data_IF_514097161643
#
_entry.id   IF_514097161643
#
_cell.length_a   1.000
_cell.length_b   1.000
_cell.length_c   1.000
_cell.angle_alpha   90.00
_cell.angle_beta   90.00
_cell.angle_gamma   90.00
#
_symmetry.space_group_name_H-M   'P 1'
#
loop_
_entity.id
_entity.type
_entity.pdbx_description
1 polymer ?
#
# COMPACT_ATOMS: atom_id res chain seq x y z
N UNK A 1 -33.08 -32.81 -29.53
CA UNK A 1 -34.15 -33.36 -29.72
C UNK A 1 -34.56 -34.24 -30.82
N UNK A 2 -34.63 -33.42 -31.88
CA UNK A 2 -35.06 -34.57 -33.38
C UNK A 2 -34.23 -35.32 -33.52
N UNK A 3 -32.40 -35.38 -33.23
CA UNK A 3 -31.86 -36.41 -32.73
C UNK A 3 -31.99 -37.51 -31.94
N UNK A 4 -32.60 -37.12 -30.71
CA UNK A 4 -32.71 -38.16 -29.51
C UNK A 4 -34.07 -38.83 -29.89
N UNK A 5 -35.17 -38.21 -30.60
CA UNK A 5 -36.15 -39.00 -30.43
C UNK A 5 -36.51 -39.17 -32.19
N UNK A 6 -35.80 -39.16 -32.93
CA UNK A 6 -36.25 -38.43 -34.48
C UNK A 6 -36.92 -40.46 -34.69
N UNK A 7 -36.32 -41.34 -34.13
CA UNK A 7 -36.68 -43.03 -34.85
C UNK A 7 -37.67 -43.10 -33.58
N UNK A 8 -38.32 -42.88 -32.32
CA UNK A 8 -39.41 -42.87 -31.79
C UNK A 8 -40.71 -42.19 -32.44
N UNK A 9 -40.61 -41.11 -32.93
CA UNK A 9 -41.61 -39.96 -33.39
C UNK A 9 -42.24 -40.39 -34.50
N UNK A 10 -43.74 -40.47 -34.27
CA UNK A 10 -44.35 -40.94 -35.73
C UNK A 10 -43.68 -39.90 -36.77
N UNK A 11 -43.74 -39.87 -38.18
CA UNK A 11 -43.80 -38.67 -38.94
C UNK A 11 -44.78 -37.77 -38.85
N UNK A 12 -45.32 -37.67 -38.23
CA UNK A 12 -46.37 -36.22 -38.18
C UNK A 12 -46.09 -35.45 -37.15
N UNK A 13 -44.75 -35.56 -35.89
CA UNK A 13 -44.22 -35.07 -35.17
C UNK A 13 -42.85 -34.65 -35.38
N UNK A 14 -42.35 -34.60 -36.72
CA UNK A 14 -41.09 -34.45 -36.86
C UNK A 14 -40.89 -32.97 -37.25
N UNK A 15 -41.80 -32.30 -37.48
CA UNK A 15 -41.72 -30.42 -37.42
C UNK A 15 -42.04 -30.27 -36.23
N UNK A 16 -40.55 -29.36 -35.90
CA UNK A 16 -40.89 -28.97 -34.49
C UNK A 16 -42.36 -28.15 -34.16
N UNK A 17 -42.58 -27.00 -35.39
CA UNK A 17 -43.83 -26.49 -35.50
C UNK A 17 -45.01 -27.01 -34.66
N UNK A 18 -45.24 -28.13 -34.88
CA UNK A 18 -46.49 -29.43 -34.58
C UNK A 18 -46.33 -29.79 -33.20
N UNK A 19 -45.18 -29.62 -32.70
CA UNK A 19 -45.17 -29.99 -31.00
C UNK A 19 -45.53 -29.30 -29.97
N UNK A 20 -45.13 -27.82 -30.60
CA UNK A 20 -45.53 -26.69 -29.47
C UNK A 20 -46.89 -26.63 -29.09
N UNK A 21 -47.85 -26.93 -29.66
CA UNK A 21 -49.51 -26.59 -29.26
C UNK A 21 -49.80 -28.14 -27.77
N UNK A 22 -48.84 -28.74 -28.45
CA UNK A 22 -48.71 -30.49 -27.22
C UNK A 22 -48.73 -30.08 -25.86
N UNK A 23 -47.45 -29.32 -25.59
CA UNK A 23 -46.26 -28.95 -24.11
C UNK A 23 -47.16 -27.44 -23.50
N UNK A 24 -47.07 -28.04 -22.52
CA UNK A 24 -47.89 -27.37 -21.65
C UNK A 24 -46.32 -27.02 -20.05
N UNK A 25 -46.33 -25.56 -19.66
CA UNK A 25 -45.26 -25.32 -18.82
C UNK A 25 -46.51 -24.30 -17.44
N UNK A 26 -45.91 -25.16 -16.39
CA UNK A 26 -46.83 -24.47 -15.11
C UNK A 26 -46.26 -24.00 -14.28
N UNK A 27 -46.25 -22.89 -13.41
CA UNK A 27 -45.64 -22.65 -12.13
C UNK A 27 -46.82 -23.07 -10.93
N UNK A 28 -46.67 -23.96 -10.39
CA UNK A 28 -47.92 -24.15 -9.17
C UNK A 28 -47.15 -22.97 -7.96
N UNK A 29 -48.42 -22.19 -7.42
CA UNK A 29 -48.38 -21.38 -6.49
C UNK A 29 -47.44 -21.79 -5.49
N UNK A 30 -46.65 -20.87 -5.13
CA UNK A 30 -45.62 -20.88 -3.62
C UNK A 30 -44.87 -21.77 -3.95
N UNK A 31 -44.63 -22.69 -5.03
CA UNK A 31 -43.34 -23.94 -5.36
C UNK A 31 -42.15 -23.08 -6.10
N UNK A 32 -41.11 -23.50 -6.07
CA UNK A 32 -40.07 -23.22 -6.89
C UNK A 32 -39.75 -24.26 -7.76
N UNK A 33 -40.83 -24.99 -8.57
CA UNK A 33 -41.58 -25.95 -9.49
C UNK A 33 -41.60 -25.40 -10.67
N UNK A 34 -41.04 -26.00 -11.66
CA UNK A 34 -41.17 -25.18 -13.25
C UNK A 34 -41.65 -26.88 -13.32
N UNK A 35 -43.05 -27.22 -13.81
CA UNK A 35 -43.78 -28.42 -14.42
C UNK A 35 -44.22 -28.48 -15.80
N UNK A 36 -43.26 -28.83 -16.31
CA UNK A 36 -43.79 -29.61 -18.20
C UNK A 36 -44.73 -30.72 -18.11
N UNK A 37 -45.41 -30.68 -19.32
CA UNK A 37 -46.23 -31.34 -19.67
C UNK A 37 -46.27 -31.24 -20.96
N UNK A 38 -46.74 -32.73 -21.77
CA UNK A 38 -46.64 -33.31 -22.90
C UNK A 38 -47.66 -33.80 -23.24
N UNK A 39 -48.57 -33.30 -24.63
CA UNK A 39 -49.86 -33.95 -24.92
C UNK A 39 -49.23 -35.32 -26.11
N UNK A 40 -49.50 -36.52 -26.66
CA UNK A 40 -49.16 -37.16 -27.53
C UNK A 40 -50.17 -38.08 -27.47
N UNK A 41 -49.99 -39.20 -28.15
CA UNK A 41 -50.94 -40.07 -29.07
C UNK A 41 -50.70 -41.28 -27.72
N UNK A 42 -49.83 -41.31 -27.29
CA UNK A 42 -49.28 -42.50 -26.22
C UNK A 42 -48.85 -41.92 -24.94
N UNK A 43 -48.86 -42.57 -23.79
CA UNK A 43 -48.78 -42.36 -22.77
C UNK A 43 -46.87 -42.20 -22.73
N UNK A 44 -46.35 -43.52 -23.16
CA UNK A 44 -44.96 -43.36 -23.70
C UNK A 44 -44.24 -41.99 -24.12
N UNK A 45 -44.65 -42.01 -25.37
CA UNK A 45 -44.96 -40.45 -26.10
C UNK A 45 -44.60 -39.34 -25.39
N UNK A 46 -45.98 -39.07 -24.81
CA UNK A 46 -46.17 -38.12 -23.82
C UNK A 46 -44.90 -37.56 -23.05
N UNK A 47 -44.36 -38.61 -21.67
CA UNK A 47 -43.38 -38.95 -20.77
C UNK A 47 -42.09 -38.34 -21.59
N UNK A 48 -41.71 -39.31 -22.26
CA UNK A 48 -40.70 -38.83 -23.53
C UNK A 48 -40.15 -37.71 -24.13
N UNK A 49 -41.34 -36.85 -24.34
CA UNK A 49 -41.63 -35.54 -25.37
C UNK A 49 -40.90 -34.95 -23.73
N UNK A 50 -41.83 -34.60 -22.88
CA UNK A 50 -41.93 -33.94 -21.62
C UNK A 50 -40.68 -33.87 -20.75
N UNK A 51 -39.88 -35.21 -20.83
CA UNK A 51 -38.21 -35.58 -20.21
C UNK A 51 -37.40 -34.60 -21.24
N UNK A 52 -37.81 -34.98 -22.43
CA UNK A 52 -36.85 -34.37 -23.44
C UNK A 52 -36.73 -32.78 -23.36
N UNK A 53 -37.54 -31.99 -23.09
CA UNK A 53 -38.19 -30.64 -23.24
C UNK A 53 -37.18 -30.14 -21.83
N UNK A 54 -37.65 -30.98 -20.64
CA UNK A 54 -37.19 -30.48 -19.36
C UNK A 54 -35.42 -30.69 -19.17
N UNK A 55 -35.19 -32.14 -20.23
CA UNK A 55 -33.14 -32.27 -20.11
C UNK A 55 -33.31 -31.32 -21.08
N UNK A 56 -33.67 -30.61 -22.11
CA UNK A 56 -33.08 -29.83 -23.11
C UNK A 56 -32.86 -28.56 -22.69
N UNK A 57 -33.91 -27.99 -21.56
CA UNK A 57 -34.36 -26.88 -20.70
C UNK A 57 -33.12 -26.82 -19.73
N UNK A 58 -33.05 -27.67 -18.82
CA UNK A 58 -31.95 -27.53 -18.02
C UNK A 58 -30.47 -27.32 -18.58
N UNK A 59 -30.27 -28.09 -20.01
CA UNK A 59 -29.10 -27.45 -20.27
C UNK A 59 -28.92 -26.48 -20.64
N UNK A 60 -29.62 -25.70 -21.29
CA UNK A 60 -29.56 -24.19 -21.75
C UNK A 60 -29.76 -23.56 -20.56
N UNK A 61 -30.61 -23.37 -19.78
CA UNK A 61 -30.69 -22.51 -18.88
C UNK A 61 -29.47 -22.62 -17.67
N UNK A 62 -28.73 -23.93 -17.45
CA UNK A 62 -26.99 -23.91 -16.75
C UNK A 62 -26.06 -23.49 -17.91
N UNK A 63 -26.23 -23.41 -19.21
CA UNK A 63 -25.48 -22.84 -19.63
C UNK A 63 -25.84 -21.46 -19.82
N UNK A 64 -26.28 -20.97 -19.89
CA UNK A 64 -26.81 -19.40 -20.12
C UNK A 64 -26.47 -19.09 -18.88
N UNK A 65 -26.97 -19.74 -17.77
CA UNK A 65 -26.93 -18.70 -16.34
C UNK A 65 -25.82 -19.32 -15.55
N UNK A 66 -25.12 -20.80 -16.23
CA UNK A 66 -23.84 -21.39 -15.32
C UNK A 66 -22.60 -19.98 -15.07
N UNK A 67 -22.00 -20.43 -14.37
CA UNK A 67 -20.16 -19.83 -14.32
C UNK A 67 -19.88 -19.61 -15.43
N UNK A 68 -19.42 -19.05 -16.39
CA UNK A 68 -18.67 -19.02 -17.52
C UNK A 68 -17.50 -19.05 -17.51
N UNK A 69 -17.15 -20.47 -17.92
CA UNK A 69 -15.70 -20.94 -18.07
C UNK A 69 -14.38 -19.99 -18.17
N UNK A 70 -15.04 -19.06 -19.08
CA UNK A 70 -13.99 -17.98 -19.47
C UNK A 70 -13.70 -17.03 -18.66
N UNK A 71 -14.58 -16.91 -17.88
CA UNK A 71 -14.57 -16.19 -16.71
C UNK A 71 -13.66 -16.61 -15.64
N UNK A 72 -13.78 -17.68 -15.05
CA UNK A 72 -12.78 -18.12 -13.87
C UNK A 72 -11.32 -18.23 -15.18
N UNK A 73 -10.46 -18.67 -16.19
CA UNK A 73 -9.68 -18.51 -17.20
C UNK A 73 -8.80 -17.25 -16.54
N UNK A 74 -9.82 -16.34 -17.24
CA UNK A 74 -9.96 -14.63 -16.58
C UNK A 74 -8.87 -14.61 -15.66
N UNK A 75 -9.74 -14.92 -14.51
CA UNK A 75 -9.03 -14.24 -12.89
C UNK A 75 -7.74 -15.05 -12.53
N UNK A 76 -7.83 -16.72 -13.25
CA UNK A 76 -6.57 -17.36 -12.97
C UNK A 76 -5.72 -16.48 -13.46
N UNK A 77 -5.52 -15.99 -14.58
CA UNK A 77 -4.47 -15.46 -15.56
C UNK A 77 -3.75 -13.92 -14.40
N UNK A 78 -4.70 -13.15 -13.96
CA UNK A 78 -4.42 -12.28 -13.09
C UNK A 78 -4.29 -12.34 -11.99
N UNK A 79 -4.70 -13.58 -11.30
CA UNK A 79 -4.07 -13.96 -10.01
C UNK A 79 -2.31 -14.56 -10.46
N UNK A 80 -2.41 -15.39 -11.33
CA UNK A 80 -0.87 -15.38 -12.08
C UNK A 80 0.30 -13.97 -12.19
N UNK A 81 -0.36 -13.28 -13.06
CA UNK A 81 0.08 -11.73 -12.93
C UNK A 81 0.37 -11.03 -11.32
N UNK A 82 -0.51 -11.53 -10.68
CA UNK A 82 -0.59 -10.53 -9.54
C UNK A 82 0.78 -10.98 -8.64
N UNK A 83 0.34 -12.37 -8.26
CA UNK A 83 1.49 -13.42 -8.02
C UNK A 83 3.14 -12.66 -8.21
N UNK A 84 3.36 -13.15 -9.48
CA UNK A 84 4.92 -12.38 -9.90
C UNK A 84 5.10 -10.99 -10.26
N UNK A 85 3.90 -10.17 -9.97
CA UNK A 85 3.98 -8.80 -9.46
C UNK A 85 4.67 -8.33 -8.51
N UNK A 86 3.93 -9.46 -7.24
CA UNK A 86 4.31 -9.24 -5.62
C UNK A 86 6.24 -9.60 -5.81
N UNK A 87 6.20 -10.86 -6.70
CA UNK A 87 7.57 -12.01 -6.09
C UNK A 87 8.27 -10.49 -6.60
N UNK A 88 8.63 -10.15 -7.87
CA UNK A 88 8.99 -9.21 -8.31
C UNK A 88 9.64 -7.90 -7.95
N UNK A 89 8.67 -7.13 -6.88
CA UNK A 89 8.66 -6.04 -5.65
C UNK A 89 9.34 -6.60 -4.87
N UNK A 90 8.48 -7.59 -3.93
CA UNK A 90 9.28 -8.42 -2.90
C UNK A 90 10.77 -8.23 -3.05
N UNK A 91 11.43 -8.90 -3.90
CA UNK A 91 12.75 -8.91 -4.40
C UNK A 91 13.88 -7.43 -4.57
N UNK A 92 12.93 -6.94 -5.31
CA UNK A 92 13.71 -5.69 -5.49
C UNK A 92 13.55 -4.66 -3.74
N UNK A 93 12.73 -5.09 -3.14
CA UNK A 93 13.04 -4.69 -1.78
C UNK A 93 14.23 -5.04 -1.19
N UNK A 94 14.08 -6.64 -1.05
CA UNK A 94 15.15 -6.87 -0.65
C UNK A 94 16.49 -6.68 -1.01
N UNK A 95 16.54 -6.77 -2.50
CA UNK A 95 17.73 -6.04 -2.74
C UNK A 95 18.51 -4.72 -2.14
N UNK A 96 17.37 -4.06 -2.34
CA UNK A 96 17.49 -2.36 -1.73
C UNK A 96 17.81 -2.49 -0.65
N UNK A 97 17.07 -3.28 0.18
CA UNK A 97 17.29 -3.58 1.61
C UNK A 97 19.26 -3.82 1.73
N UNK A 98 19.40 -4.69 1.13
CA UNK A 98 20.54 -5.48 1.51
C UNK A 98 22.10 -3.96 0.54
N UNK A 99 21.57 -3.51 -0.29
CA UNK A 99 22.32 -2.77 -0.85
C UNK A 99 22.04 -1.21 -0.56
N UNK A 100 21.04 -0.48 0.20
CA UNK A 100 21.28 1.08 0.49
C UNK A 100 22.08 1.45 1.32
N UNK A 101 22.30 2.68 1.77
CA UNK A 101 23.50 3.29 2.63
C UNK A 101 22.92 4.21 3.70
N UNK A 102 21.31 3.76 3.80
CA UNK A 102 21.04 4.31 5.46
C UNK A 102 22.06 4.41 6.76
N UNK A 103 22.18 2.99 6.81
CA UNK A 103 22.88 2.70 8.02
C UNK A 103 24.01 3.82 8.16
N UNK A 104 24.89 3.49 6.84
CA UNK A 104 26.27 4.63 6.49
C UNK A 104 26.04 5.78 6.88
N UNK A 105 24.85 6.08 6.13
CA UNK A 105 24.53 7.96 6.10
C UNK A 105 24.25 8.10 7.54
N UNK A 106 23.87 7.45 8.37
CA UNK A 106 22.79 7.85 9.36
C UNK A 106 24.29 7.94 10.56
N UNK A 107 25.00 6.68 10.55
CA UNK A 107 26.73 6.79 11.38
C UNK A 107 27.28 8.13 11.17
N UNK A 108 27.54 8.41 9.88
CA UNK A 108 28.11 9.72 8.98
C UNK A 108 27.53 10.74 9.75
N UNK A 109 26.36 11.31 9.73
CA UNK A 109 25.35 12.32 10.30
C UNK A 109 26.06 12.38 11.76
N UNK A 110 25.58 11.34 12.44
CA UNK A 110 26.10 10.91 13.75
C UNK A 110 27.50 11.48 14.38
N UNK A 111 28.24 11.60 13.42
CA UNK A 111 29.48 11.66 13.88
C UNK A 111 29.94 13.41 13.80
N UNK A 112 29.39 13.56 12.72
CA UNK A 112 28.93 15.20 12.59
C UNK A 112 28.18 16.37 13.72
N UNK A 113 27.43 15.38 14.22
CA UNK A 113 26.68 15.83 14.87
C UNK A 113 27.09 15.78 16.39
N UNK A 114 28.15 14.90 16.87
CA UNK A 114 28.88 14.65 17.73
C UNK A 114 29.76 15.72 18.21
N UNK A 115 30.56 16.06 16.74
CA UNK A 115 31.59 17.01 16.48
C UNK A 115 30.71 18.78 16.67
N UNK A 116 29.30 18.78 16.02
CA UNK A 116 28.98 19.85 16.32
C UNK A 116 28.25 19.78 17.83
N UNK A 117 28.32 19.20 18.93
CA UNK A 117 28.07 18.74 19.64
C UNK A 117 28.90 19.21 21.39
N UNK A 118 30.22 18.75 20.55
CA UNK A 118 31.51 19.23 21.18
C UNK A 118 31.86 19.98 20.78
N UNK A 119 32.02 20.92 19.56
CA UNK A 119 32.19 22.56 19.69
C UNK A 119 31.53 23.57 20.32
N UNK A 120 29.94 22.90 20.58
CA UNK A 120 29.18 23.77 21.15
C UNK A 120 29.04 23.85 22.33
N UNK A 121 30.07 22.91 22.91
CA UNK A 121 30.21 22.56 24.54
C UNK A 121 31.19 22.88 24.65
N UNK A 122 31.98 23.22 24.28
CA UNK A 122 33.62 24.11 24.04
C UNK A 122 33.48 25.37 24.36
N UNK A 123 32.39 26.11 23.13
CA UNK A 123 32.11 27.51 23.11
C UNK A 123 31.22 28.08 24.68
N UNK A 124 30.29 27.31 25.26
CA UNK A 124 29.60 27.53 26.37
C UNK A 124 30.99 27.79 27.71
N UNK A 125 31.61 26.51 27.70
CA UNK A 125 32.82 26.08 28.32
C UNK A 125 33.94 27.50 28.59
N UNK A 126 33.77 28.17 27.49
CA UNK A 126 35.20 28.81 27.22
C UNK A 126 34.28 30.23 27.48
N UNK A 127 33.19 30.19 27.29
CA UNK A 127 32.21 31.43 28.12
C UNK A 127 32.39 32.02 29.52
N UNK A 128 32.19 30.65 30.04
CA UNK A 128 32.09 30.46 31.40
C UNK A 128 33.40 30.83 31.81
N UNK A 129 34.41 30.40 31.03
CA UNK A 129 36.18 30.71 31.63
C UNK A 129 36.33 32.45 31.57
N UNK A 130 35.82 32.89 30.24
CA UNK A 130 36.50 34.62 29.89
C UNK A 130 35.44 35.57 30.75
N UNK A 131 34.16 35.00 31.75
CA UNK A 131 33.73 35.72 32.48
C UNK A 131 34.57 35.52 33.72
N UNK A 132 34.62 34.51 34.06
CA UNK A 132 35.57 33.62 35.60
C UNK A 132 36.68 34.66 35.32
N UNK A 133 37.84 34.75 34.10
CA UNK A 133 38.78 35.78 34.16
C UNK A 133 38.50 37.00 34.22
N UNK A 134 37.30 37.69 33.51
CA UNK A 134 37.06 38.97 33.30
C UNK A 134 36.73 39.81 35.34
N UNK A 135 35.88 38.78 36.00
CA UNK A 135 35.69 39.13 36.80
C UNK A 135 36.92 39.23 38.16
N UNK A 136 38.15 37.71 38.01
CA UNK A 136 39.03 37.62 38.58
C UNK A 136 39.96 39.22 38.03
N UNK A 137 40.18 39.66 36.96
CA UNK A 137 40.81 40.97 36.50
C UNK A 137 39.79 42.34 36.80
N UNK A 138 38.84 42.31 37.16
CA UNK A 138 38.13 43.57 38.28
C UNK A 138 38.65 43.32 39.57
N UNK A 139 38.64 42.21 40.27
CA UNK A 139 39.13 42.07 41.46
C UNK A 139 40.82 42.60 41.41
N UNK A 140 41.39 41.74 40.83
CA UNK A 140 42.68 42.30 40.69
C UNK A 140 43.03 43.63 40.28
N UNK A 141 42.60 44.49 40.18
CA UNK A 141 42.32 46.36 40.13
C UNK A 141 41.61 46.73 41.49
N UNK A 142 41.40 45.96 42.48
CA UNK A 142 41.06 46.84 43.63
C UNK A 142 42.34 46.29 44.58
N UNK A 143 42.46 47.61 45.67
CA UNK A 143 43.49 47.77 46.31
C UNK A 143 43.37 46.79 47.69
N UNK A 144 42.05 46.11 47.70
CA UNK A 144 41.70 45.48 49.08
C UNK A 144 41.97 43.80 48.77
N UNK A 145 42.53 43.55 47.13
CA UNK A 145 42.85 42.04 47.03
C UNK A 145 44.05 41.32 47.57
N UNK A 146 43.13 40.34 48.43
CA UNK A 146 44.23 38.80 48.41
C UNK A 146 45.08 38.58 47.84
N UNK A 147 46.16 38.42 47.34
CA UNK A 147 46.94 37.63 46.62
C UNK A 147 46.94 36.62 46.31
N UNK A 148 46.60 35.94 47.67
CA UNK A 148 46.40 34.12 47.67
C UNK A 148 45.34 33.65 47.29
N UNK A 149 44.39 34.65 47.64
CA UNK A 149 43.11 34.24 46.87
C UNK A 149 42.92 34.07 45.50
N UNK A 150 43.24 34.89 45.46
CA UNK A 150 43.45 35.41 43.82
C UNK A 150 44.22 34.77 42.78
N UNK A 151 45.09 34.28 43.20
CA UNK A 151 46.05 33.35 42.72
C UNK A 151 45.81 32.03 42.96
N UNK A 152 44.64 31.27 43.84
CA UNK A 152 44.31 29.81 43.76
C UNK A 152 42.85 30.46 42.63
N UNK A 153 42.51 31.09 42.56
CA UNK A 153 41.34 31.80 41.49
C UNK A 153 41.62 31.64 40.19
N UNK A 154 42.56 32.22 39.85
CA UNK A 154 44.03 32.04 38.67
C UNK A 154 44.65 30.37 38.38
N UNK A 155 44.49 29.57 39.02
CA UNK A 155 45.36 28.28 39.13
C UNK A 155 43.93 26.97 38.55
N UNK A 156 42.32 27.62 39.22
CA UNK A 156 41.24 26.95 39.35
C UNK A 156 40.77 27.28 37.60
N UNK A 157 40.95 28.12 36.65
CA UNK A 157 40.85 28.45 35.84
C UNK A 157 41.65 28.00 34.58
N UNK A 158 42.86 28.22 34.88
CA UNK A 158 44.12 27.58 34.14
C UNK A 158 44.17 26.06 34.09
N UNK A 159 43.45 25.51 35.01
CA UNK A 159 43.63 24.08 35.37
C UNK A 159 42.18 23.44 34.43
N UNK A 160 41.37 24.24 34.73
CA UNK A 160 40.04 24.02 33.67
C UNK A 160 40.28 24.25 31.88
N UNK A 161 40.83 24.79 31.69
CA UNK A 161 41.15 25.54 30.34
C UNK A 161 42.06 24.22 29.83
N UNK A 162 43.37 23.93 30.67
CA UNK A 162 43.90 22.57 30.05
C UNK A 162 43.15 21.20 29.91
N UNK A 163 41.79 21.23 31.12
CA UNK A 163 40.94 20.09 30.97
C UNK A 163 40.47 20.15 29.34
N UNK A 164 40.00 21.50 28.93
CA UNK A 164 39.06 21.53 27.36
C UNK A 164 40.31 21.24 26.57
N UNK A 165 41.49 21.57 26.59
CA UNK A 165 42.98 21.48 25.92
C UNK A 165 43.05 19.92 25.46
N UNK A 166 42.47 18.92 26.29
CA UNK A 166 42.06 17.62 26.02
C UNK A 166 41.59 16.75 25.23
N UNK A 167 39.84 17.32 25.09
CA UNK A 167 38.64 17.21 24.95
C UNK A 167 38.14 17.08 23.27
N UNK A 168 38.98 17.96 22.51
CA UNK A 168 39.29 18.09 20.81
C UNK A 168 40.31 18.07 20.19
N UNK A 169 40.55 17.49 19.23
CA UNK A 169 41.69 17.30 18.49
C UNK A 169 41.66 18.66 17.74
N UNK A 170 41.51 19.93 18.14
CA UNK A 170 41.72 20.98 17.88
C UNK A 170 43.50 21.11 17.59
N UNK A 171 43.69 21.65 16.16
CA UNK A 171 45.03 21.54 16.03
C UNK A 171 45.91 23.18 16.87
N UNK A 172 45.31 23.34 17.78
CA UNK A 172 45.88 24.50 18.45
C UNK A 172 46.64 24.13 19.56
N UNK A 173 48.07 23.73 19.40
CA UNK A 173 49.10 23.83 20.18
C UNK A 173 49.12 25.14 21.06
N UNK A 174 48.32 24.84 22.45
CA UNK A 174 48.51 25.35 23.41
C UNK A 174 50.21 25.64 23.55
N UNK A 175 50.86 26.00 22.92
CA UNK A 175 51.95 27.22 23.62
C UNK A 175 51.89 27.93 24.90
N UNK A 176 51.35 27.36 26.13
CA UNK A 176 51.12 27.93 27.52
C UNK A 176 52.81 28.05 28.52
N UNK A 177 53.10 29.08 27.61
CA UNK A 177 54.43 29.46 28.79
C UNK A 177 53.64 30.57 29.94
N UNK A 178 52.53 29.96 30.52
CA UNK A 178 52.27 30.44 31.68
C UNK A 178 53.36 30.60 32.97
N UNK A 179 54.31 30.86 32.80
CA UNK A 179 54.54 31.27 34.46
C UNK A 179 53.93 31.32 35.43
N UNK A 180 53.92 30.39 36.27
CA UNK A 180 53.10 30.61 37.60
C UNK A 180 54.01 31.22 38.24
N UNK A 181 52.75 32.07 39.10
CA UNK A 181 53.57 33.29 40.09
C UNK A 181 53.93 32.37 40.89
N UNK A 182 55.18 32.26 41.35
CA UNK A 182 55.74 31.40 42.50
C UNK A 182 55.33 31.87 43.79
N UNK A 183 55.80 31.07 44.98
CA UNK A 183 55.54 31.53 46.08
C UNK A 183 56.54 32.41 46.90
N UNK A 184 57.67 32.82 45.87
CA UNK A 184 59.16 33.25 46.17
C UNK A 184 58.93 34.56 45.93
N UNK A 185 57.81 35.62 45.77
CA UNK A 185 57.67 36.80 45.64
C UNK A 185 57.40 37.37 46.78
N UNK A 186 58.39 37.84 47.79
CA UNK A 186 58.52 38.79 48.86
C UNK A 186 57.36 40.27 49.00
N UNK A 187 57.25 40.92 47.62
CA UNK A 187 56.16 41.79 47.25
C UNK A 187 54.41 41.66 46.98
N UNK A 188 53.88 41.76 47.94
CA UNK A 188 52.00 41.75 47.28
C UNK A 188 51.75 42.67 45.95
N UNK A 189 52.96 43.68 46.08
CA UNK A 189 52.31 44.41 44.74
C UNK A 189 52.88 44.31 43.39
N UNK A 190 54.31 43.35 43.55
CA UNK A 190 54.86 42.91 42.44
C UNK A 190 53.84 41.55 42.15
N UNK A 191 53.20 40.69 42.89
CA UNK A 191 52.84 39.54 43.24
C UNK A 191 51.52 39.90 42.24
N UNK A 192 50.86 40.60 42.41
CA UNK A 192 49.43 41.38 42.39
C UNK A 192 49.75 41.89 40.44
N UNK A 193 50.99 42.70 40.50
CA UNK A 193 51.25 43.01 39.08
C UNK A 193 51.57 41.37 38.36
N UNK A 194 51.83 40.54 38.77
CA UNK A 194 52.28 39.71 37.82
C UNK A 194 50.86 38.67 37.35
N UNK A 195 49.83 38.66 38.75
CA UNK A 195 48.57 37.93 38.22
C UNK A 195 47.73 38.07 37.30
N UNK A 196 47.95 39.73 37.31
CA UNK A 196 46.74 40.71 36.44
C UNK A 196 47.68 40.62 34.81
N UNK A 197 49.00 40.36 34.47
CA UNK A 197 49.18 40.19 33.55
C UNK A 197 48.90 38.93 32.68
N UNK A 198 49.02 38.00 33.73
CA UNK A 198 48.51 36.52 33.59
C UNK A 198 47.09 36.31 33.00
N UNK A 199 46.50 36.75 34.03
CA UNK A 199 44.52 37.19 33.58
C UNK A 199 44.41 37.68 32.43
N UNK A 200 44.92 39.04 32.11
CA UNK A 200 45.10 39.59 30.62
C UNK A 200 45.89 38.03 29.67
N UNK A 201 46.45 37.96 29.49
CA UNK A 201 47.02 37.12 28.63
C UNK A 201 45.90 35.87 28.81
N UNK A 202 45.02 35.12 29.73
CA UNK A 202 44.19 34.26 29.43
C UNK A 202 42.54 34.71 29.50
N UNK A 203 42.72 36.08 29.41
CA UNK A 203 41.24 37.09 28.53
C UNK A 203 41.76 36.89 26.93
N UNK A 204 42.86 37.66 26.58
CA UNK A 204 43.14 37.50 25.07
C UNK A 204 43.68 35.97 24.62
N UNK A 205 43.68 34.88 25.43
CA UNK A 205 43.92 33.26 24.52
C UNK A 205 41.96 32.74 24.07
N UNK A 206 41.61 33.08 25.60
CA UNK A 206 40.20 32.62 25.43
C UNK A 206 39.28 33.26 24.47
N UNK A 207 39.27 34.54 24.45
CA UNK A 207 38.72 35.09 23.34
C UNK A 207 39.05 35.01 22.09
N UNK A 208 40.21 34.57 21.88
CA UNK A 208 40.88 34.19 20.45
C UNK A 208 40.26 33.43 20.03
N UNK A 209 40.10 32.65 20.78
CA UNK A 209 39.30 31.06 20.72
C UNK A 209 38.17 30.64 20.76
N UNK A 210 37.28 31.50 21.23
CA UNK A 210 35.90 32.09 21.35
C UNK A 210 35.47 32.18 19.85
N UNK A 211 36.23 33.43 19.39
CA UNK A 211 35.98 33.71 17.96
C UNK A 211 36.35 32.98 16.62
N UNK A 212 37.40 31.73 16.96
CA UNK A 212 37.44 30.66 16.26
C UNK A 212 36.47 29.90 15.57
N UNK A 213 36.19 29.52 17.19
CA UNK A 213 35.07 27.71 17.33
C UNK A 213 33.79 29.10 16.73
N UNK A 214 33.40 30.40 17.15
CA UNK A 214 32.21 30.78 16.44
C UNK A 214 32.39 30.88 14.89
N UNK A 215 33.48 31.54 14.30
CA UNK A 215 33.06 31.04 13.01
C UNK A 215 33.29 29.99 12.24
N UNK A 216 34.17 28.78 13.48
CA UNK A 216 33.65 27.19 12.73
C UNK A 216 32.01 27.18 12.58
N UNK A 217 31.69 27.62 14.02
CA UNK A 217 29.98 27.42 13.86
C UNK A 217 29.30 27.56 13.37
N UNK A 218 29.71 29.26 12.86
CA UNK A 218 28.50 30.04 11.90
C UNK A 218 29.01 29.76 10.48
N UNK A 219 29.87 28.86 9.85
CA UNK A 219 30.48 29.02 8.46
C UNK A 219 29.58 27.75 8.09
N UNK A 220 28.78 27.79 7.31
CA UNK A 220 27.78 26.78 7.09
C UNK A 220 28.43 25.69 5.99
N UNK A 221 30.07 25.96 5.50
CA UNK A 221 30.77 25.24 4.65
C UNK A 221 31.37 24.42 5.88
N UNK A 222 31.57 24.56 6.93
CA UNK A 222 32.17 24.21 8.01
C UNK A 222 31.56 22.53 8.33
N UNK A 223 30.43 22.45 7.32
CA UNK A 223 28.78 21.72 8.03
C UNK A 223 28.36 21.94 6.97
N UNK A 224 28.78 21.76 5.59
CA UNK A 224 28.47 21.34 4.22
C UNK A 224 27.53 19.95 4.20
N UNK A 225 28.32 19.03 4.31
CA UNK A 225 28.56 17.44 3.98
C UNK A 225 27.61 17.23 4.93
N UNK A 226 26.58 17.85 6.44
CA UNK A 226 25.58 17.68 6.97
C UNK A 226 24.34 17.79 6.23
N UNK A 227 23.99 18.98 5.43
CA UNK A 227 23.03 18.85 4.74
C UNK A 227 23.18 18.01 3.84
N UNK A 228 23.94 17.74 3.09
CA UNK A 228 24.56 16.64 1.65
C UNK A 228 23.96 14.93 2.28
N UNK A 229 24.50 14.75 3.41
CA UNK A 229 24.05 13.17 4.46
C UNK A 229 22.49 12.98 4.36
N UNK A 230 22.25 14.48 4.96
CA UNK A 230 20.68 14.35 5.54
C UNK A 230 19.78 14.48 4.32
N UNK A 231 20.07 15.03 2.82
CA UNK A 231 19.06 15.15 1.90
C UNK A 231 19.60 13.45 0.90
N UNK A 232 20.60 13.06 1.41
CA UNK A 232 21.38 11.39 0.70
C UNK A 232 20.19 10.60 1.29
N UNK A 233 20.11 10.60 2.92
CA UNK A 233 19.77 9.47 3.69
C UNK A 233 18.35 10.37 3.48
N UNK A 234 17.71 10.90 3.46
CA UNK A 234 15.95 11.16 3.03
C UNK A 234 15.83 10.77 1.59
N UNK A 235 16.80 11.06 0.51
CA UNK A 235 16.55 10.09 -1.16
C UNK A 235 15.96 8.49 -1.02
N UNK A 236 17.19 8.01 0.03
CA UNK A 236 17.15 6.63 -0.02
C UNK A 236 15.88 6.03 0.93
N UNK A 237 15.40 6.68 2.09
CA UNK A 237 14.53 6.64 2.94
C UNK A 237 13.67 6.62 1.63
N UNK A 238 13.33 7.66 0.93
CA UNK A 238 12.08 7.93 0.27
C UNK A 238 11.45 6.76 -0.92
N UNK A 239 13.19 6.01 -1.64
CA UNK A 239 13.13 4.99 -2.60
C UNK A 239 12.46 3.99 -1.26
N UNK A 240 13.25 3.16 0.10
CA UNK A 240 12.63 2.34 0.34
C UNK A 240 11.18 2.60 1.17
N UNK A 241 10.69 3.66 1.37
CA UNK A 241 9.06 3.78 1.24
C UNK A 241 8.38 3.39 0.67
N UNK A 242 8.58 3.46 -0.93
CA UNK A 242 8.13 3.46 -2.09
C UNK A 242 8.03 2.08 -2.21
N UNK A 243 9.04 1.24 -2.07
CA UNK A 243 8.99 -0.06 -2.27
C UNK A 243 8.26 -0.74 -1.15
N UNK A 244 8.27 -0.28 0.03
CA UNK A 244 7.09 -0.87 1.02
C UNK A 244 5.52 -0.92 0.40
N UNK A 245 5.66 0.43 0.25
CA UNK A 245 4.01 0.84 -0.68
C UNK A 245 3.63 -0.21 -2.04
N UNK A 246 4.76 -0.37 -3.05
CA UNK A 246 4.23 -0.86 -3.68
C UNK A 246 4.40 -2.75 -3.45
N UNK A 247 4.79 -2.91 -2.35
CA UNK A 247 5.05 -4.36 -2.11
C UNK A 247 3.19 -4.57 -1.36
N UNK A 248 3.17 -4.04 -0.49
CA UNK A 248 1.85 -3.94 -0.07
C UNK A 248 0.47 -3.63 -0.73
N UNK A 249 0.40 -2.65 -2.26
CA UNK A 249 -0.22 -2.64 -3.14
C UNK A 249 -0.23 -3.94 -3.73
N UNK A 250 0.68 -4.32 -4.00
CA UNK A 250 1.01 -5.99 -5.07
C UNK A 250 0.61 -6.86 -3.96
N UNK A 251 0.50 -7.02 -2.60
CA UNK A 251 0.51 -7.91 -1.76
C UNK A 251 -1.34 -7.96 -1.65
N UNK A 252 -1.95 -6.52 -1.66
CA UNK A 252 -3.38 -6.89 -1.10
C UNK A 252 -4.05 -6.74 -2.50
N UNK A 253 -3.39 -7.01 -4.19
CA UNK A 253 -3.95 -7.07 -5.24
C UNK A 253 -4.14 -9.16 -5.18
N UNK A 254 -2.77 -9.35 -4.90
CA UNK A 254 -2.89 -10.51 -4.42
C UNK A 254 -3.88 -11.68 -3.95
N UNK A 255 -4.03 -11.41 -2.69
CA UNK A 255 -4.97 -11.12 -1.81
C UNK A 255 -6.52 -11.45 -2.25
N UNK A 256 -6.71 -10.26 -2.89
CA UNK A 256 -8.10 -10.05 -3.59
C UNK A 256 -8.39 -11.13 -4.46
N UNK A 257 -7.30 -10.98 -5.41
CA UNK A 257 -7.75 -11.88 -6.81
C UNK A 257 -7.49 -13.52 -5.91
N UNK A 258 -6.48 -14.27 -4.58
CA UNK A 258 -6.72 -15.69 -4.37
C UNK A 258 -8.37 -15.67 -3.88
N UNK A 259 -9.21 -14.35 -3.05
CA UNK A 259 -10.10 -14.93 -2.32
C UNK A 259 -11.17 -14.58 -3.57
N UNK A 260 -11.09 -14.09 -4.75
CA UNK A 260 -11.88 -14.33 -6.09
C UNK A 260 -11.71 -15.37 -6.73
N UNK A 261 -10.54 -16.15 -6.92
CA UNK A 261 -10.13 -17.46 -7.21
C UNK A 261 -11.00 -18.58 -6.61
N UNK A 262 -10.93 -18.10 -5.01
CA UNK A 262 -11.98 -19.49 -4.05
C UNK A 262 -13.49 -19.06 -4.12
N UNK A 263 -13.89 -17.78 -4.29
CA UNK A 263 -15.24 -17.74 -4.39
C UNK A 263 -15.72 -18.33 -5.65
N UNK A 264 -15.06 -17.80 -6.63
CA UNK A 264 -15.61 -18.88 -8.28
C UNK A 264 -15.29 -20.54 -7.93
N UNK A 265 -14.23 -20.67 -7.23
CA UNK A 265 -14.14 -22.40 -7.16
C UNK A 265 -15.33 -22.90 -6.44
N UNK A 266 -15.65 -22.18 -5.04
CA UNK A 266 -16.63 -22.63 -4.32
C UNK A 266 -18.18 -22.48 -5.32
N UNK A 267 -18.20 -21.23 -5.84
CA UNK A 267 -19.54 -21.45 -6.81
C UNK A 267 -19.60 -22.62 -8.10
N UNK A 268 -18.15 -22.55 -8.32
CA UNK A 268 -18.36 -23.43 -9.09
C UNK A 268 -18.28 -25.22 -8.78
N UNK A 269 -17.80 -25.33 -7.64
CA UNK A 269 -17.83 -26.43 -6.91
C UNK A 269 -19.63 -26.97 -6.63
N UNK A 270 -20.41 -25.99 -6.09
CA UNK A 270 -21.64 -26.08 -6.01
C UNK A 270 -22.47 -26.95 -7.51
N UNK A 271 -21.79 -27.05 -8.25
CA UNK A 271 -22.57 -27.82 -9.30
C UNK A 271 -23.41 -27.45 -9.83
N UNK A 272 -23.23 -26.19 -11.11
CA UNK A 272 -24.23 -26.31 -12.34
C UNK A 272 -25.73 -26.42 -12.01
N UNK A 273 -26.39 -26.29 -11.30
CA UNK A 273 -27.94 -26.65 -11.38
C UNK A 273 -28.70 -24.97 -10.65
N UNK A 274 -28.22 -24.48 -11.22
CA UNK A 274 -29.62 -23.37 -11.36
C UNK A 274 -31.08 -23.73 -11.20
N UNK A 275 -31.12 -25.37 -12.31
CA UNK A 275 -32.10 -25.65 -12.41
C UNK A 275 -32.21 -27.20 -12.85
N UNK A 276 -32.71 -28.21 -11.31
CA UNK A 276 -32.82 -29.50 -11.77
C UNK A 276 -33.21 -30.16 -11.89
N UNK A 277 -33.78 -31.26 -12.44
CA UNK A 277 -34.92 -31.98 -12.74
C UNK A 277 -35.36 -32.64 -11.10
N UNK A 278 -36.44 -32.14 -11.01
CA UNK A 278 -37.32 -32.47 -9.34
C UNK A 278 -38.16 -34.23 -9.67
N UNK A 279 -38.33 -34.41 -10.67
CA UNK A 279 -38.87 -35.62 -11.06
C UNK A 279 -38.98 -35.91 -12.69
N UNK A 280 -39.09 -37.18 -13.14
CA UNK A 280 -39.27 -37.39 -14.77
C UNK A 280 -40.87 -37.95 -14.93
N UNK A 281 -40.75 -37.49 -15.70
CA UNK A 281 -42.30 -37.32 -16.69
C UNK A 281 -43.20 -38.41 -16.53
N UNK A 282 -44.40 -38.70 -15.93
CA UNK A 282 -44.85 -40.29 -15.92
C UNK A 282 -46.41 -39.55 -16.57
N UNK A 283 -46.71 -40.90 -17.90
CA UNK A 283 -47.70 -40.44 -18.44
C UNK A 283 -49.08 -40.82 -17.66
N UNK A 284 -50.35 -40.19 -18.23
CA UNK A 284 -51.69 -40.99 -17.27
C UNK A 284 -52.75 -41.48 -17.91
N UNK A 285 -53.45 -42.16 -17.82
CA UNK A 285 -54.24 -43.61 -18.89
C UNK A 285 -55.35 -42.68 -18.97
N UNK A 286 -55.79 -41.56 -18.70
CA UNK A 286 -57.18 -41.00 -18.31
C UNK A 286 -57.02 -39.67 -19.51
N UNK A 287 -57.50 -39.15 -20.84
CA UNK A 287 -57.09 -38.15 -21.35
C UNK A 287 -57.92 -37.07 -20.87
N UNK A 288 -57.30 -36.30 -20.44
CA UNK A 288 -57.27 -34.46 -19.60
C UNK A 288 -58.54 -34.21 -21.04
N UNK A 289 -59.59 -34.53 -20.35
CA UNK A 289 -60.86 -33.93 -21.13
C UNK A 289 -60.95 -32.28 -20.33
N UNK A 290 -59.63 -31.36 -20.30
CA UNK A 290 -60.35 -29.79 -19.90
C UNK A 290 -60.93 -29.24 -21.20
N UNK A 291 -62.04 -28.49 -20.71
CA UNK A 291 -62.97 -28.16 -21.67
C UNK A 291 -62.64 -26.91 -22.46
N UNK A 292 -63.14 -27.11 -23.35
CA UNK A 292 -62.96 -25.43 -24.21
C UNK A 292 -63.18 -24.72 -23.93
N UNK A 293 -63.49 -24.08 -22.87
CA UNK A 293 -63.40 -22.46 -22.22
C UNK A 293 -62.05 -22.33 -21.60
N UNK A 294 -60.85 -22.89 -21.58
CA UNK A 294 -59.48 -22.59 -21.01
C UNK A 294 -58.63 -22.44 -22.31
N UNK A 295 -58.88 -22.79 -23.55
CA UNK A 295 -57.75 -23.05 -24.38
C UNK A 295 -57.69 -21.26 -25.46
N UNK A 296 -58.86 -21.17 -25.11
CA UNK A 296 -59.09 -19.35 -25.14
C UNK A 296 -58.31 -18.28 -24.59
N UNK A 297 -58.01 -18.55 -23.24
CA UNK A 297 -57.28 -17.88 -22.40
C UNK A 297 -56.20 -17.73 -22.20
N UNK A 298 -55.47 -19.23 -22.87
CA UNK A 298 -53.94 -19.13 -22.42
C UNK A 298 -53.24 -19.54 -24.04
N UNK A 299 -53.84 -19.07 -24.78
CA UNK A 299 -53.09 -18.62 -26.29
C UNK A 299 -52.52 -17.19 -26.03
N UNK A 300 -53.51 -17.19 -25.14
CA UNK A 300 -52.81 -14.99 -25.22
C UNK A 300 -51.78 -14.86 -24.12
N UNK A 301 -50.95 -15.77 -22.94
CA UNK A 301 -49.77 -15.59 -22.60
C UNK A 301 -48.91 -16.10 -23.41
N UNK A 302 -48.51 -17.29 -23.82
CA UNK A 302 -47.70 -17.39 -24.79
C UNK A 302 -47.57 -16.61 -25.90
N UNK A 303 -48.28 -16.06 -26.64
CA UNK A 303 -48.43 -14.79 -27.33
C UNK A 303 -47.52 -14.15 -26.63
N UNK A 304 -47.67 -13.21 -25.71
CA UNK A 304 -47.17 -12.41 -24.80
C UNK A 304 -45.54 -12.83 -24.69
N UNK A 305 -45.47 -13.94 -24.63
CA UNK A 305 -43.65 -13.97 -23.91
C UNK A 305 -43.41 -14.57 -25.29
N UNK A 306 -43.71 -15.08 -26.15
CA UNK A 306 -42.74 -14.83 -27.59
C UNK A 306 -43.22 -13.40 -27.90
N UNK A 307 -44.02 -12.92 -28.01
CA UNK A 307 -44.03 -11.29 -28.41
C UNK A 307 -42.73 -10.32 -27.77
N UNK A 308 -43.18 -10.53 -26.22
CA UNK A 308 -41.72 -9.72 -25.65
C UNK A 308 -40.65 -10.20 -25.47
N UNK A 309 -40.08 -11.44 -25.88
CA UNK A 309 -38.58 -11.90 -26.44
C UNK A 309 -38.28 -11.31 -27.70
N UNK A 310 -39.69 -11.23 -28.69
CA UNK A 310 -38.87 -10.64 -29.83
C UNK A 310 -38.99 -9.00 -30.44
N UNK A 311 -39.88 -8.87 -29.14
CA UNK A 311 -39.77 -6.98 -29.10
C UNK A 311 -38.11 -6.75 -28.71
N UNK A 312 -37.76 -7.84 -27.51
CA UNK A 312 -36.60 -6.84 -27.01
C UNK A 312 -35.49 -7.46 -27.64
N UNK A 313 -35.66 -8.76 -28.82
CA UNK A 313 -34.67 -8.68 -29.75
C UNK A 313 -34.55 -7.82 -30.82
N UNK A 314 -36.09 -7.09 -31.06
CA UNK A 314 -35.80 -6.14 -32.56
C UNK A 314 -35.64 -4.55 -31.85
N UNK A 315 -35.98 -4.24 -30.47
CA UNK A 315 -35.50 -2.96 -29.92
C UNK A 315 -33.67 -3.12 -29.32
N UNK A 316 -33.27 -4.10 -29.11
CA UNK A 316 -31.91 -4.62 -28.99
C UNK A 316 -31.03 -4.91 -30.50
N UNK A 317 -31.71 -5.01 -31.45
CA UNK A 317 -30.90 -4.87 -32.90
C UNK A 317 -31.23 -3.36 -33.42
N UNK A 318 -32.39 -2.80 -33.25
CA UNK A 318 -32.57 -1.39 -33.49
C UNK A 318 -31.66 -0.64 -32.99
N UNK A 319 -31.32 -0.58 -31.36
CA UNK A 319 -30.19 0.10 -30.89
C UNK A 319 -28.75 -0.19 -31.30
N UNK A 320 -28.53 -1.43 -31.69
CA UNK A 320 -27.16 -1.75 -32.16
C UNK A 320 -26.79 -1.34 -33.33
N UNK A 321 -27.68 -1.00 -34.00
CA UNK A 321 -27.74 -0.49 -35.39
C UNK A 321 -27.93 0.89 -35.25
N UNK A 322 -28.21 1.50 -34.41
CA UNK A 322 -28.05 3.08 -33.78
C UNK A 322 -26.79 3.49 -33.40
N UNK A 323 -26.57 2.33 -32.80
CA UNK A 323 -25.06 3.02 -31.84
C UNK A 323 -23.88 2.46 -33.03
N UNK A 324 -23.82 1.45 -34.01
CA UNK A 324 -22.99 1.35 -35.28
C UNK A 324 -23.10 2.28 -36.01
N UNK A 325 -24.49 3.15 -36.31
CA UNK A 325 -24.79 4.34 -37.47
C UNK A 325 -24.35 5.57 -36.50
N UNK A 326 -24.17 6.18 -35.46
CA UNK A 326 -23.78 6.90 -34.83
C UNK A 326 -22.66 7.15 -34.59
N UNK A 327 -21.70 5.56 -34.26
CA UNK A 327 -19.86 5.84 -34.34
C UNK A 327 -19.55 6.06 -35.74
N UNK A 328 -20.54 5.85 -36.82
CA UNK A 328 -19.66 5.70 -38.04
C UNK A 328 -19.89 7.55 -38.51
N UNK A 329 -20.54 8.50 -37.44
CA UNK A 329 -20.57 9.91 -38.29
C UNK A 329 -20.02 10.82 -37.20
N UNK A 330 -19.38 10.06 -36.35
CA UNK A 330 -18.69 10.81 -35.13
C UNK A 330 -16.88 10.35 -34.94
N UNK A 331 -16.35 10.65 -36.17
CA UNK A 331 -15.15 9.98 -36.22
C UNK A 331 -14.61 11.24 -38.03
N UNK A 332 -13.68 12.55 -37.52
CA UNK A 332 -13.76 13.21 -38.59
C UNK A 332 -12.86 12.50 -39.25
#
# INVERSE_FOLDING_TARGET
MIDELGEVLPEQYREPGKLLPGIAVSYPPSSHLLVVSATADSRELAAAIADAWARQFISYANDLYGIDTATSSGVEKELAAAQASYEQVATALADYIGANRIDELESEIAKVNATLSAYNKLSVDLGIIADEATQLYQLLQSDDTDPTASRWSLVLIQTRLMGLAHVSDLPVQLQMAMDLPSDAEQDAATSLRKQRLAVGELLRVVTSWQSEIDKILADPASWENLGQLNQSRHEQQAVLDQLIAKRDVAREALQALTRKVQEIRIAAGMEGTEVRLASGAQGTEKPDTMGKLSKALFAAVVTCFAGTVLLLIRDGQAANKGRLGAQAEETP
#
